data_IF_415420675984
#
_entry.id   IF_415420675984
#
_cell.length_a   1.000
_cell.length_b   1.000
_cell.length_c   1.000
_cell.angle_alpha   90.00
_cell.angle_beta   90.00
_cell.angle_gamma   90.00
#
_symmetry.space_group_name_H-M   'P 1'
#
loop_
_entity.id
_entity.type
_entity.pdbx_description
1 polymer ?
#
# COMPACT_ATOMS: atom_id res chain seq x y z
N UNK A 1 -0.76 23.62 -26.01
CA UNK A 1 0.73 23.79 -26.14
C UNK A 1 0.83 22.77 -24.87
N UNK A 2 1.57 21.19 -25.14
CA UNK A 2 2.06 20.29 -23.90
C UNK A 2 2.72 20.89 -23.15
N UNK A 3 2.70 21.28 -21.89
CA UNK A 3 4.05 21.05 -20.92
C UNK A 3 4.63 19.90 -20.99
N UNK A 4 5.89 19.85 -21.18
CA UNK A 4 7.04 18.72 -21.36
C UNK A 4 7.16 19.05 -19.45
N UNK A 5 7.38 17.20 -19.21
CA UNK A 5 7.67 16.85 -17.78
C UNK A 5 9.07 17.57 -17.67
N UNK A 6 9.34 17.63 -16.80
CA UNK A 6 10.75 18.52 -16.30
C UNK A 6 11.55 17.62 -16.54
N UNK A 7 11.77 16.16 -16.63
CA UNK A 7 12.54 15.05 -17.40
C UNK A 7 12.83 15.61 -18.77
N UNK A 8 11.75 15.29 -19.42
CA UNK A 8 11.67 15.35 -20.98
C UNK A 8 12.59 16.81 -21.82
N UNK A 9 12.40 17.77 -20.54
CA UNK A 9 12.76 18.88 -20.93
C UNK A 9 14.29 19.19 -20.41
N UNK A 10 15.07 18.47 -19.34
CA UNK A 10 16.41 18.26 -19.07
C UNK A 10 17.30 17.53 -19.94
N UNK A 11 16.46 15.70 -20.82
CA UNK A 11 17.14 15.25 -21.38
C UNK A 11 17.24 15.66 -23.11
N UNK A 12 16.57 16.85 -23.20
CA UNK A 12 16.79 17.56 -24.53
C UNK A 12 17.53 18.67 -24.53
N UNK A 13 17.91 19.24 -22.92
CA UNK A 13 18.76 20.11 -22.68
C UNK A 13 20.01 19.81 -22.38
N UNK A 14 20.24 17.96 -22.19
CA UNK A 14 21.50 17.53 -22.37
C UNK A 14 22.22 16.87 -23.82
N UNK A 15 21.21 17.02 -24.45
CA UNK A 15 21.29 16.25 -25.87
C UNK A 15 21.82 17.76 -26.88
N UNK A 16 21.41 18.90 -26.34
CA UNK A 16 21.94 20.29 -27.16
C UNK A 16 23.16 20.16 -26.33
N UNK A 17 23.25 20.18 -24.81
CA UNK A 17 24.82 20.30 -24.13
C UNK A 17 25.78 19.58 -24.71
N UNK A 18 25.09 17.80 -25.00
CA UNK A 18 26.28 17.37 -25.62
C UNK A 18 27.04 17.58 -27.60
N UNK A 19 25.95 17.66 -27.82
CA UNK A 19 26.07 18.94 -29.39
C UNK A 19 27.34 19.74 -29.23
N UNK A 20 26.77 20.68 -28.63
CA UNK A 20 27.42 21.97 -28.75
C UNK A 20 28.95 21.92 -28.08
N UNK A 21 29.31 20.74 -26.98
CA UNK A 21 30.21 20.25 -26.46
C UNK A 21 31.04 19.57 -27.48
N UNK A 22 30.53 19.26 -28.39
CA UNK A 22 31.27 19.00 -29.84
C UNK A 22 31.74 19.57 -30.58
N UNK A 23 30.73 20.53 -30.63
CA UNK A 23 31.19 21.92 -31.19
C UNK A 23 31.94 22.31 -31.00
N UNK A 24 32.32 22.80 -29.77
CA UNK A 24 33.07 23.35 -28.90
C UNK A 24 34.68 23.02 -29.22
N UNK A 25 34.75 21.67 -29.60
CA UNK A 25 36.31 21.06 -30.44
C UNK A 25 36.64 22.27 -31.36
N UNK A 26 35.81 22.68 -32.33
CA UNK A 26 35.94 23.20 -33.29
C UNK A 26 36.19 24.48 -33.20
N UNK A 27 35.96 25.59 -31.91
CA UNK A 27 36.76 26.53 -31.53
C UNK A 27 37.88 26.54 -31.78
N UNK A 28 38.91 25.50 -31.47
CA UNK A 28 40.35 25.23 -31.83
C UNK A 28 40.72 25.69 -33.34
N UNK A 29 39.91 25.27 -34.15
CA UNK A 29 40.71 25.31 -35.86
C UNK A 29 39.69 26.52 -35.98
N UNK A 30 38.92 27.42 -35.64
CA UNK A 30 38.33 28.88 -35.88
C UNK A 30 39.24 30.01 -35.64
N UNK A 31 40.55 30.01 -35.52
CA UNK A 31 41.80 31.04 -35.14
C UNK A 31 41.05 32.03 -33.89
N UNK A 32 40.70 31.60 -33.06
CA UNK A 32 40.11 31.96 -31.58
C UNK A 32 38.90 32.96 -30.95
N UNK A 33 38.61 32.52 -32.33
CA UNK A 33 36.79 32.96 -32.27
C UNK A 33 36.08 31.38 -30.90
N UNK A 34 35.46 32.13 -29.95
CA UNK A 34 35.02 31.04 -28.54
C UNK A 34 33.67 30.78 -28.62
N UNK A 35 33.12 31.33 -29.75
CA UNK A 35 31.86 31.32 -30.33
C UNK A 35 30.97 29.91 -29.71
N UNK A 36 31.79 28.80 -30.40
CA UNK A 36 30.62 27.92 -29.55
C UNK A 36 31.11 27.55 -28.03
N UNK A 37 32.02 27.94 -27.36
CA UNK A 37 32.26 27.92 -26.18
C UNK A 37 31.81 28.86 -25.11
N UNK A 38 31.23 30.10 -25.84
CA UNK A 38 30.33 30.62 -25.29
C UNK A 38 28.55 30.18 -25.23
N UNK A 39 28.39 29.73 -26.64
CA UNK A 39 27.31 29.14 -26.26
C UNK A 39 26.86 27.84 -25.48
N UNK A 40 28.50 26.72 -25.09
CA UNK A 40 28.55 25.90 -24.61
C UNK A 40 27.94 26.11 -22.99
N UNK A 41 28.78 27.40 -22.54
CA UNK A 41 28.62 28.04 -21.32
C UNK A 41 26.92 28.53 -20.90
N UNK A 42 26.35 29.15 -22.15
CA UNK A 42 25.10 29.28 -21.89
C UNK A 42 23.98 28.61 -21.66
N UNK A 43 24.47 26.93 -22.44
CA UNK A 43 23.81 25.69 -22.33
C UNK A 43 23.83 25.28 -20.94
N UNK A 44 24.94 25.62 -20.38
CA UNK A 44 25.70 25.10 -19.31
C UNK A 44 25.21 25.51 -17.78
N UNK A 45 24.78 26.89 -17.93
CA UNK A 45 24.34 27.75 -16.92
C UNK A 45 22.93 27.30 -17.19
N UNK A 46 21.93 27.06 -18.01
CA UNK A 46 21.30 26.70 -17.84
C UNK A 46 20.45 25.62 -17.00
N UNK A 47 21.38 24.75 -17.57
CA UNK A 47 21.43 23.08 -17.08
C UNK A 47 21.40 23.33 -15.37
N UNK A 48 22.71 24.26 -15.05
CA UNK A 48 22.98 24.68 -13.72
C UNK A 48 21.90 25.07 -12.73
N UNK A 49 21.03 25.92 -13.26
CA UNK A 49 19.59 27.06 -13.01
C UNK A 49 18.41 25.97 -12.53
N UNK A 50 18.58 25.16 -13.31
CA UNK A 50 16.93 23.71 -13.72
C UNK A 50 17.41 23.09 -12.35
N UNK A 51 19.11 22.13 -12.57
CA UNK A 51 19.26 21.54 -11.56
C UNK A 51 19.84 22.19 -10.01
N UNK A 52 19.82 23.34 -10.03
CA UNK A 52 19.96 23.91 -8.47
C UNK A 52 18.29 23.68 -7.86
N UNK A 53 17.67 24.28 -8.75
CA UNK A 53 16.01 24.00 -8.02
C UNK A 53 15.84 22.24 -7.67
N UNK A 54 16.08 21.35 -8.58
CA UNK A 54 15.55 19.88 -8.29
C UNK A 54 17.37 19.55 -7.04
N UNK A 55 18.25 20.46 -6.67
CA UNK A 55 19.08 20.36 -5.81
C UNK A 55 18.49 21.06 -4.19
N UNK A 56 18.36 21.80 -4.43
CA UNK A 56 17.38 22.62 -3.08
C UNK A 56 16.34 21.44 -2.74
N UNK A 57 15.38 20.91 -3.70
CA UNK A 57 14.53 20.13 -3.43
C UNK A 57 14.95 18.65 -2.51
N UNK A 58 15.87 17.99 -3.01
CA UNK A 58 16.28 17.20 -2.94
C UNK A 58 17.40 17.46 -1.57
N UNK A 59 18.29 18.21 -1.03
CA UNK A 59 18.58 19.01 0.10
C UNK A 59 17.47 19.27 1.17
N UNK A 60 16.22 20.35 1.30
CA UNK A 60 14.80 20.44 1.56
C UNK A 60 14.94 18.98 2.36
N UNK A 61 14.56 18.22 1.28
CA UNK A 61 13.85 16.45 1.50
C UNK A 61 14.97 15.77 2.86
N UNK A 62 16.26 15.97 2.32
CA UNK A 62 16.79 15.03 3.22
C UNK A 62 16.61 15.99 5.29
N UNK A 63 16.90 17.26 4.90
CA UNK A 63 16.46 18.09 6.08
C UNK A 63 15.09 17.46 6.73
N UNK A 64 13.90 17.90 6.21
CA UNK A 64 12.67 17.73 6.32
C UNK A 64 12.55 16.07 6.58
N UNK A 65 13.55 15.34 6.07
CA UNK A 65 13.75 13.57 6.75
C UNK A 65 12.61 12.75 5.27
N UNK A 66 12.44 13.84 4.66
CA UNK A 66 11.17 13.03 3.70
C UNK A 66 12.05 11.84 2.39
N UNK A 67 12.89 10.89 3.13
CA UNK A 67 13.27 9.81 2.15
C UNK A 67 12.65 9.40 1.09
N UNK A 68 11.54 9.14 1.10
CA UNK A 68 10.47 8.72 0.05
C UNK A 68 11.02 9.87 -1.38
N UNK A 69 11.17 11.47 -0.90
CA UNK A 69 11.01 12.00 -1.93
C UNK A 69 12.63 12.02 -2.33
N UNK A 70 13.65 11.87 -0.93
CA UNK A 70 15.05 11.98 -1.72
C UNK A 70 15.41 10.70 -2.69
N UNK A 71 14.92 9.79 -2.42
CA UNK A 71 15.18 8.29 -3.13
C UNK A 71 14.13 8.28 -4.78
N UNK A 72 13.10 9.13 -4.80
CA UNK A 72 12.21 9.39 -6.43
C UNK A 72 13.06 10.56 -6.78
N UNK A 73 14.06 11.56 -6.44
CA UNK A 73 14.58 12.42 -6.80
C UNK A 73 15.84 11.79 -7.25
N UNK A 74 16.70 11.24 -6.10
CA UNK A 74 17.74 10.37 -6.85
C UNK A 74 17.85 9.27 -8.05
N UNK A 75 16.58 8.79 -7.90
CA UNK A 75 16.09 7.83 -9.36
C UNK A 75 16.22 8.35 -10.87
N UNK A 76 15.51 9.84 -10.62
CA UNK A 76 15.46 10.57 -11.46
C UNK A 76 16.37 10.74 -12.37
N UNK A 77 17.80 11.10 -11.24
CA UNK A 77 18.95 11.84 -11.65
C UNK A 77 19.67 10.19 -12.04
N UNK A 78 19.14 9.44 -11.51
CA UNK A 78 19.84 7.91 -11.67
C UNK A 78 19.77 7.31 -13.09
N UNK A 79 18.05 7.65 -13.37
CA UNK A 79 17.56 6.92 -14.80
C UNK A 79 18.43 7.57 -16.28
N UNK A 80 18.53 9.53 -15.67
CA UNK A 80 19.20 9.90 -17.03
C UNK A 80 20.42 9.16 -17.60
N UNK A 81 20.72 8.71 -17.20
CA UNK A 81 22.03 7.79 -17.19
C UNK A 81 22.29 6.42 -17.83
N UNK A 82 21.09 5.63 -18.01
CA UNK A 82 21.34 4.06 -18.60
C UNK A 82 21.63 4.18 -19.47
N UNK A 83 21.83 4.76 -20.65
CA UNK A 83 22.97 4.51 -21.88
C UNK A 83 23.86 4.56 -21.14
N UNK A 84 24.68 2.90 -20.94
CA UNK A 84 26.20 2.93 -20.45
C UNK A 84 26.95 2.99 -21.44
N UNK A 85 26.93 2.75 -22.84
CA UNK A 85 27.58 2.60 -23.91
C UNK A 85 28.13 4.13 -24.17
N UNK A 86 27.89 5.29 -23.88
CA UNK A 86 27.88 6.45 -23.85
C UNK A 86 28.76 7.19 -22.77
N UNK A 87 28.69 6.96 -21.69
CA UNK A 87 29.23 7.10 -19.99
C UNK A 87 30.37 6.79 -20.16
N UNK A 88 31.40 6.52 -20.97
CA UNK A 88 32.49 6.35 -20.89
C UNK A 88 33.57 7.11 -21.39
N UNK A 89 32.84 8.32 -22.31
CA UNK A 89 33.65 9.33 -22.66
C UNK A 89 33.21 10.58 -22.16
N UNK A 90 32.28 10.48 -21.57
CA UNK A 90 32.14 11.98 -21.04
C UNK A 90 32.05 12.06 -18.75
N UNK A 91 33.00 11.74 -18.56
CA UNK A 91 33.67 11.77 -16.87
C UNK A 91 32.84 12.81 -16.26
N UNK A 92 32.20 13.86 -16.81
CA UNK A 92 31.79 15.28 -16.23
C UNK A 92 30.58 15.45 -16.36
N UNK A 93 29.71 14.51 -16.94
CA UNK A 93 28.07 14.71 -16.77
C UNK A 93 27.62 15.15 -15.43
N UNK A 94 26.50 16.68 -15.78
CA UNK A 94 26.45 17.74 -14.55
C UNK A 94 25.69 16.84 -13.82
N UNK A 95 24.78 15.68 -13.93
CA UNK A 95 23.68 15.26 -13.41
C UNK A 95 25.00 14.10 -12.39
N UNK A 96 25.41 13.13 -12.95
CA UNK A 96 26.19 12.45 -12.02
C UNK A 96 27.34 13.30 -11.03
N UNK A 97 27.70 14.19 -11.24
CA UNK A 97 28.49 15.46 -10.38
C UNK A 97 27.32 15.47 -9.22
N UNK A 98 25.61 15.95 -9.07
CA UNK A 98 25.02 16.29 -8.56
C UNK A 98 24.79 14.87 -7.72
N UNK A 99 24.34 13.81 -8.44
CA UNK A 99 24.46 12.90 -8.04
C UNK A 99 24.95 12.29 -6.70
N UNK A 100 26.73 12.19 -6.66
CA UNK A 100 27.28 12.31 -6.22
C UNK A 100 27.68 13.43 -4.33
N UNK A 101 27.36 14.33 -5.52
CA UNK A 101 27.04 15.46 -4.30
C UNK A 101 26.05 15.27 -3.39
N UNK A 102 24.90 14.77 -3.70
CA UNK A 102 23.54 14.52 -2.97
C UNK A 102 23.88 13.19 -2.05
N UNK A 103 24.36 12.23 -2.71
CA UNK A 103 24.93 11.04 -2.11
C UNK A 103 25.98 11.41 -0.98
N UNK A 104 26.61 11.96 -0.64
CA UNK A 104 27.20 12.29 0.26
C UNK A 104 27.29 13.43 1.09
N UNK A 105 25.91 14.49 0.82
CA UNK A 105 24.98 15.27 1.99
C UNK A 105 24.54 14.23 2.88
N UNK A 106 23.39 13.29 1.65
CA UNK A 106 22.78 12.16 2.45
C UNK A 106 23.26 11.41 3.63
N UNK A 107 24.93 10.96 3.41
CA UNK A 107 25.52 10.14 4.21
C UNK A 107 25.82 11.03 5.47
N UNK A 108 26.23 12.22 5.18
CA UNK A 108 27.09 13.27 5.73
C UNK A 108 25.78 13.28 6.83
N UNK A 109 24.65 13.40 6.70
CA UNK A 109 22.99 14.23 6.81
C UNK A 109 22.31 13.38 7.99
N UNK A 110 22.71 11.66 7.96
CA UNK A 110 22.56 10.29 8.41
C UNK A 110 23.62 9.92 9.43
N UNK A 111 24.72 10.58 9.35
CA UNK A 111 26.35 10.26 10.59
C UNK A 111 25.72 10.86 10.73
N UNK A 112 25.57 12.72 11.12
CA UNK A 112 25.19 13.42 12.10
C UNK A 112 23.53 12.68 12.96
N UNK A 113 22.32 12.09 12.22
CA UNK A 113 21.78 12.20 12.41
C UNK A 113 21.88 10.61 14.05
N UNK A 114 22.54 9.72 13.22
CA UNK A 114 23.13 8.38 14.34
C UNK A 114 24.30 8.87 15.17
N UNK A 115 25.05 10.01 15.57
CA UNK A 115 25.41 9.97 16.28
C UNK A 115 25.21 11.10 17.14
N UNK A 116 23.70 11.95 16.47
CA UNK A 116 23.30 12.83 17.53
C UNK A 116 22.76 11.64 19.06
N UNK A 117 21.69 10.81 18.04
CA UNK A 117 20.77 9.52 18.62
C UNK A 117 21.71 8.71 19.70
N UNK A 118 22.85 8.23 19.55
CA UNK A 118 23.88 7.64 20.08
C UNK A 118 24.45 8.54 21.34
N UNK A 119 24.57 9.72 21.38
CA UNK A 119 24.63 11.01 21.96
C UNK A 119 23.52 10.86 23.07
N UNK A 120 22.54 11.02 22.20
CA UNK A 120 21.21 11.05 23.58
C UNK A 120 21.08 9.76 24.40
N UNK A 121 21.26 8.83 23.67
CA UNK A 121 20.88 7.42 24.33
C UNK A 121 22.28 7.38 25.44
N UNK A 122 23.28 7.66 25.79
CA UNK A 122 24.08 7.87 26.54
C UNK A 122 24.35 8.97 27.62
N UNK A 123 23.16 9.78 27.31
CA UNK A 123 22.71 11.36 28.33
C UNK A 123 21.65 10.89 29.06
N UNK A 124 20.70 9.45 28.84
CA UNK A 124 19.95 8.99 29.66
C UNK A 124 20.68 7.97 30.63
N UNK A 125 21.35 8.48 31.68
CA UNK A 125 22.48 7.66 32.40
C UNK A 125 21.81 7.90 34.03
N UNK A 126 20.77 9.31 34.20
CA UNK A 126 20.85 9.72 35.45
C UNK A 126 18.92 10.04 35.58
N UNK A 127 18.58 10.12 34.64
CA UNK A 127 16.81 10.13 34.90
C UNK A 127 16.38 10.26 33.34
N UNK A 128 15.21 8.85 33.38
CA UNK A 128 14.22 8.40 31.84
C UNK A 128 13.61 9.92 32.13
N UNK A 129 13.80 10.91 31.00
CA UNK A 129 12.39 11.96 30.79
C UNK A 129 11.81 11.25 29.87
N UNK A 130 10.76 11.34 29.92
CA UNK A 130 9.41 10.45 28.39
C UNK A 130 10.36 11.09 26.96
N UNK A 131 10.16 13.01 27.09
CA UNK A 131 10.49 13.57 25.68
C UNK A 131 11.71 13.36 25.32
N UNK A 132 13.13 12.94 25.80
CA UNK A 132 14.16 12.65 25.71
C UNK A 132 14.31 11.08 24.67
N UNK A 133 13.37 10.07 25.40
CA UNK A 133 13.36 9.15 24.87
C UNK A 133 12.37 9.19 23.73
N UNK A 134 11.45 10.33 23.63
CA UNK A 134 10.52 10.21 22.36
C UNK A 134 11.01 10.73 21.34
N UNK A 135 12.16 11.98 21.49
CA UNK A 135 13.11 12.07 20.39
C UNK A 135 14.11 10.81 19.66
N UNK A 136 14.51 9.96 20.53
CA UNK A 136 15.22 8.75 20.39
C UNK A 136 14.64 7.90 19.74
N UNK A 137 13.45 7.78 19.86
CA UNK A 137 12.22 6.72 19.14
C UNK A 137 12.16 7.20 17.73
N UNK A 138 12.06 8.48 17.74
CA UNK A 138 11.50 9.20 16.32
C UNK A 138 12.70 9.00 15.90
N UNK A 139 13.91 9.54 15.73
CA UNK A 139 15.19 9.22 14.88
C UNK A 139 15.86 8.06 14.74
N UNK A 140 15.55 6.99 15.87
CA UNK A 140 15.27 5.48 15.01
C UNK A 140 14.29 5.28 14.36
N UNK A 141 13.19 5.56 14.29
CA UNK A 141 12.48 5.49 12.93
C UNK A 141 12.16 6.32 11.94
N UNK A 142 12.95 7.06 12.19
CA UNK A 142 13.86 8.29 10.56
C UNK A 142 14.76 7.62 9.84
N UNK A 143 15.70 6.53 10.73
CA UNK A 143 17.24 5.75 9.99
C UNK A 143 16.51 4.42 9.26
N UNK A 144 15.20 4.13 10.30
CA UNK A 144 14.47 3.09 9.44
C UNK A 144 14.08 3.21 7.99
N UNK A 145 13.62 4.35 8.16
CA UNK A 145 13.13 5.07 6.83
C UNK A 145 14.14 4.75 5.89
N UNK A 146 15.07 5.82 6.13
CA UNK A 146 16.06 6.19 5.38
C UNK A 146 16.44 5.01 4.63
N UNK A 147 17.02 4.00 5.36
CA UNK A 147 17.04 2.49 5.10
C UNK A 147 16.33 1.76 3.94
N UNK A 148 15.06 1.65 4.65
CA UNK A 148 13.71 1.18 3.35
C UNK A 148 13.77 2.03 1.99
N UNK A 149 13.68 3.02 2.32
CA UNK A 149 13.90 3.98 0.81
C UNK A 149 15.16 4.28 -0.03
N UNK A 150 16.06 4.31 1.00
CA UNK A 150 17.65 4.88 0.07
C UNK A 150 18.90 3.89 0.67
N UNK A 151 18.30 2.83 0.71
CA UNK A 151 19.15 1.72 0.77
C UNK A 151 20.40 1.52 -0.61
N UNK A 152 19.65 1.90 -1.57
CA UNK A 152 20.89 1.57 -2.64
C UNK A 152 21.81 3.01 -2.93
N UNK A 153 21.51 3.90 -2.40
CA UNK A 153 22.11 4.94 -2.21
C UNK A 153 22.90 5.51 -0.96
N UNK A 154 22.90 4.34 -0.19
CA UNK A 154 23.96 4.50 0.84
C UNK A 154 25.06 4.17 0.88
N UNK A 155 26.69 4.72 1.23
CA UNK A 155 27.59 3.74 1.39
C UNK A 155 27.92 2.73 2.02
N UNK A 156 27.45 3.03 3.07
CA UNK A 156 27.36 1.62 4.17
C UNK A 156 25.98 1.64 5.14
N UNK A 157 24.76 0.97 4.72
CA UNK A 157 23.49 1.12 4.78
C UNK A 157 23.73 0.06 6.40
N UNK A 158 24.31 -0.95 6.32
CA UNK A 158 24.74 -1.77 7.45
C UNK A 158 24.98 -1.02 8.83
N UNK A 159 25.58 0.60 8.54
CA UNK A 159 25.86 1.01 9.60
C UNK A 159 24.54 1.60 10.43
N UNK A 160 23.44 1.52 10.07
CA UNK A 160 22.18 2.54 10.43
C UNK A 160 21.80 0.90 11.58
N UNK A 161 22.02 -0.35 11.02
CA UNK A 161 21.75 -1.53 12.31
C UNK A 161 22.54 -1.68 13.24
N UNK A 162 24.00 -1.34 13.02
CA UNK A 162 24.81 -1.48 14.10
C UNK A 162 24.13 -0.25 14.98
N UNK A 163 24.12 1.38 14.72
CA UNK A 163 23.59 2.30 15.32
C UNK A 163 22.27 2.14 16.02
N UNK A 164 21.30 1.31 15.40
CA UNK A 164 19.72 0.72 16.21
C UNK A 164 20.53 0.10 17.18
N UNK A 165 21.22 -1.13 16.56
CA UNK A 165 21.38 -2.47 17.90
C UNK A 165 22.00 -1.13 19.47
N UNK A 166 23.47 -0.35 19.26
CA UNK A 166 23.74 0.09 19.55
C UNK A 166 23.08 1.03 20.76
N UNK A 167 22.42 1.90 20.02
CA UNK A 167 21.08 2.81 20.93
C UNK A 167 20.40 1.42 21.61
N UNK A 168 19.75 1.01 21.25
CA UNK A 168 18.80 -0.50 21.79
C UNK A 168 19.39 -1.00 23.14
N UNK A 169 20.93 -1.29 22.68
CA UNK A 169 21.30 -1.82 24.21
C UNK A 169 22.09 -1.06 25.19
N UNK A 170 22.27 0.34 24.58
CA UNK A 170 22.46 1.52 25.67
C UNK A 170 20.99 2.05 26.66
N UNK A 171 19.37 1.64 26.35
CA UNK A 171 18.20 1.93 26.44
C UNK A 171 18.19 0.42 27.16
N UNK A 172 17.83 -0.39 26.48
CA UNK A 172 18.00 -1.99 27.59
C UNK A 172 19.16 -1.94 29.05
N UNK A 173 20.61 -1.60 28.94
CA UNK A 173 21.34 -1.30 30.33
C UNK A 173 20.85 -0.55 31.34
N UNK A 174 19.80 0.47 30.56
CA UNK A 174 19.77 1.65 31.08
C UNK A 174 17.92 1.12 32.01
N UNK A 175 17.35 0.96 31.40
CA UNK A 175 16.32 0.01 31.79
C UNK A 175 16.26 -0.39 32.99
N UNK A 176 17.10 -1.65 32.96
CA UNK A 176 17.84 -2.61 33.70
C UNK A 176 18.20 -1.77 35.09
N UNK A 177 18.88 -0.74 35.04
CA UNK A 177 19.25 0.18 36.23
C UNK A 177 18.28 0.61 37.23
N UNK A 178 17.40 1.25 35.91
CA UNK A 178 16.06 1.56 36.44
C UNK A 178 15.43 0.84 37.06
N UNK A 179 14.97 -0.77 36.67
CA UNK A 179 14.31 -1.82 37.68
C UNK A 179 15.04 -2.39 38.71
N UNK A 180 16.32 -1.77 38.82
CA UNK A 180 17.20 -1.96 40.36
C UNK A 180 16.18 -1.01 41.13
N UNK A 181 16.56 0.39 41.10
CA UNK A 181 16.08 1.38 41.67
C UNK A 181 14.85 1.65 42.18
N UNK A 182 13.76 0.58 41.17
CA UNK A 182 12.12 0.38 41.45
C UNK A 182 12.61 -0.74 42.06
N UNK A 183 13.18 -1.40 42.08
CA UNK A 183 13.13 -3.22 43.64
C UNK A 183 13.56 -2.10 44.42
N UNK A 184 14.66 -1.59 44.56
CA UNK A 184 14.70 -0.72 45.97
C UNK A 184 13.86 0.16 46.27
N UNK A 185 13.18 0.86 45.74
CA UNK A 185 12.02 1.49 46.11
C UNK A 185 10.53 0.58 47.28
N UNK A 186 10.60 -0.41 45.96
CA UNK A 186 9.11 -1.73 46.56
C UNK A 186 10.17 -1.86 47.80
N UNK A 187 11.21 -1.89 47.99
CA UNK A 187 11.82 -2.95 49.53
C UNK A 187 11.78 -1.87 50.81
N UNK A 188 12.11 -0.17 50.32
CA UNK A 188 11.38 0.68 50.97
C UNK A 188 9.87 1.02 51.37
N UNK A 189 9.15 0.14 51.10
CA UNK A 189 8.09 0.70 50.83
C UNK A 189 7.63 1.71 50.24
N UNK A 190 7.88 2.74 49.17
CA UNK A 190 8.21 3.75 48.75
C UNK A 190 7.20 3.21 47.16
N UNK A 191 5.67 2.93 47.33
CA UNK A 191 5.59 2.18 45.95
C UNK A 191 4.75 3.44 45.25
N UNK A 192 4.75 4.51 45.81
CA UNK A 192 4.17 5.78 44.80
C UNK A 192 5.65 5.95 43.68
N UNK A 193 6.54 6.00 44.41
CA UNK A 193 7.74 6.56 42.90
C UNK A 193 8.32 5.33 42.53
N UNK A 194 7.76 4.10 42.95
CA UNK A 194 8.14 2.44 41.94
C UNK A 194 6.93 2.74 41.20
N UNK A 195 5.89 2.83 41.19
CA UNK A 195 4.81 3.00 39.90
C UNK A 195 5.17 3.81 39.11
N UNK A 196 5.35 5.46 39.53
CA UNK A 196 5.53 6.55 38.45
C UNK A 196 7.01 5.98 37.55
N UNK A 197 8.09 5.23 38.10
CA UNK A 197 8.84 4.64 37.74
C UNK A 197 8.66 3.84 36.63
N UNK A 198 7.69 2.71 37.25
CA UNK A 198 7.54 1.51 35.91
C UNK A 198 6.33 2.01 34.98
N UNK A 199 5.62 3.22 35.30
CA UNK A 199 4.66 3.84 33.99
C UNK A 199 6.17 4.58 33.13
N UNK A 200 6.46 4.96 33.22
CA UNK A 200 7.92 5.59 32.79
C UNK A 200 8.21 4.82 31.82
N UNK A 201 9.35 3.10 32.30
CA UNK A 201 9.30 2.29 31.75
C UNK A 201 8.25 1.77 30.50
N UNK A 202 6.95 1.63 31.32
CA UNK A 202 6.06 1.12 30.35
C UNK A 202 6.16 1.92 28.81
N UNK A 203 6.34 3.46 29.33
CA UNK A 203 6.01 3.97 28.18
C UNK A 203 6.98 4.05 27.12
N UNK A 204 8.16 4.26 27.55
CA UNK A 204 9.83 3.86 26.88
C UNK A 204 9.55 2.29 26.22
N UNK A 205 8.68 1.16 26.59
CA UNK A 205 8.49 0.22 25.89
C UNK A 205 7.60 0.39 24.40
N UNK A 206 5.93 1.56 24.99
CA UNK A 206 4.79 1.50 24.04
C UNK A 206 6.50 2.16 22.88
N UNK A 207 6.57 3.21 23.38
CA UNK A 207 7.92 4.31 22.42
C UNK A 207 8.45 3.25 20.93
N UNK A 208 9.15 2.74 21.75
CA UNK A 208 10.14 1.72 21.08
C UNK A 208 9.30 0.44 20.45
N UNK A 209 7.90 0.22 20.57
CA UNK A 209 7.51 -0.74 19.60
C UNK A 209 7.29 -1.84 20.15
N UNK A 210 6.91 -2.85 19.82
CA UNK A 210 6.52 -4.35 19.94
C UNK A 210 7.78 -5.10 19.93
N UNK A 211 9.20 -4.48 19.53
CA UNK A 211 10.66 -5.15 19.44
C UNK A 211 11.19 -5.63 20.69
N UNK A 212 10.39 -4.96 21.65
CA UNK A 212 11.09 -5.20 23.26
C UNK A 212 9.94 -6.35 23.77
N UNK A 213 10.32 -7.64 23.02
CA UNK A 213 9.36 -8.91 24.36
C UNK A 213 10.24 -8.74 25.57
N UNK A 214 9.98 -7.62 26.59
CA UNK A 214 9.48 -7.80 28.00
C UNK A 214 9.32 -9.02 28.12
N UNK A 215 10.55 -10.07 29.01
CA UNK A 215 10.10 -11.62 29.46
C UNK A 215 8.98 -11.38 30.77
N UNK A 216 8.15 -11.31 30.55
CA UNK A 216 7.34 -10.92 31.99
C UNK A 216 7.66 -12.18 32.73
N UNK A 217 7.85 -11.94 34.24
CA UNK A 217 7.92 -12.39 35.36
C UNK A 217 7.25 -13.77 35.09
N UNK A 218 7.34 -15.01 34.48
CA UNK A 218 6.79 -16.38 34.67
C UNK A 218 6.90 -16.51 35.94
N UNK A 219 7.63 -16.36 36.76
CA UNK A 219 7.87 -17.20 37.76
C UNK A 219 7.01 -16.68 39.17
N UNK A 220 6.65 -15.47 38.95
CA UNK A 220 5.40 -14.89 39.48
C UNK A 220 4.00 -16.05 39.50
N UNK A 221 3.96 -16.93 38.76
CA UNK A 221 2.65 -17.84 38.92
C UNK A 221 2.90 -19.02 39.72
N UNK A 222 4.43 -19.25 39.48
CA UNK A 222 4.96 -20.52 40.39
C UNK A 222 5.29 -20.23 41.50
N UNK A 223 5.53 -18.69 41.99
CA UNK A 223 5.32 -18.51 43.54
C UNK A 223 4.32 -18.54 44.06
N UNK A 224 3.01 -18.11 43.24
CA UNK A 224 1.66 -17.77 43.69
C UNK A 224 1.24 -19.25 43.83
N UNK A 225 1.76 -20.10 43.14
CA UNK A 225 0.94 -21.81 43.28
C UNK A 225 1.61 -22.46 44.44
N UNK A 226 2.80 -21.97 45.08
CA UNK A 226 3.24 -22.55 46.05
C UNK A 226 2.54 -22.14 47.94
N UNK A 227 1.85 -20.89 47.09
CA UNK A 227 1.40 -19.73 48.94
C UNK A 227 -0.40 -20.59 48.73
N UNK A 228 -0.80 -21.23 47.79
CA UNK A 228 -2.70 -21.20 47.40
C UNK A 228 -2.93 -21.93 48.49
N UNK A 229 -2.03 -22.98 49.37
CA UNK A 229 -2.74 -23.52 50.40
C UNK A 229 -2.32 -23.28 51.66
N UNK A 230 -1.95 -22.06 52.39
CA UNK A 230 -1.72 -21.57 53.10
C UNK A 230 -2.34 -20.63 54.36
N UNK A 231 -3.70 -19.71 52.66
CA UNK A 231 -4.37 -18.63 53.64
C UNK A 231 -5.15 -18.23 52.22
N UNK A 232 -6.28 -18.56 52.93
CA UNK A 232 -7.81 -18.23 52.33
C UNK A 232 -8.10 -16.78 51.73
N UNK A 233 -7.55 -15.73 52.34
CA UNK A 233 -7.23 -14.28 51.84
C UNK A 233 -6.58 -14.64 50.47
N UNK A 234 -5.38 -15.26 50.23
CA UNK A 234 -4.21 -15.41 49.48
C UNK A 234 -4.98 -15.82 47.95
N UNK A 235 -6.15 -17.03 48.23
CA UNK A 235 -6.79 -18.00 47.74
C UNK A 235 -7.73 -16.76 46.83
N UNK A 236 -8.20 -15.82 47.38
CA UNK A 236 -9.54 -15.24 46.99
C UNK A 236 -8.48 -14.17 46.23
N UNK A 237 -7.76 -13.54 46.03
CA UNK A 237 -7.02 -12.58 45.38
C UNK A 237 -6.77 -13.06 44.74
N UNK A 238 -5.95 -14.09 44.54
CA UNK A 238 -5.54 -15.27 43.13
C UNK A 238 -6.60 -15.89 42.21
N UNK A 239 -7.95 -16.08 42.97
CA UNK A 239 -8.93 -16.40 41.81
C UNK A 239 -9.45 -15.34 41.39
N UNK A 240 -9.59 -13.73 41.77
CA UNK A 240 -9.52 -12.68 41.75
C UNK A 240 -9.16 -12.31 40.36
N UNK A 241 -7.54 -12.27 40.40
CA UNK A 241 -6.76 -12.10 39.48
C UNK A 241 -7.09 -12.71 38.36
N UNK A 242 -6.79 -13.78 38.37
CA UNK A 242 -7.16 -15.76 37.37
C UNK A 242 -8.56 -14.73 36.48
N UNK A 243 -9.41 -14.75 37.18
CA UNK A 243 -10.65 -13.92 36.37
C UNK A 243 -10.67 -12.94 35.64
N UNK A 244 -9.91 -11.93 35.60
CA UNK A 244 -10.15 -10.53 35.66
C UNK A 244 -8.81 -10.92 34.26
N UNK A 245 -7.46 -11.77 34.20
CA UNK A 245 -6.52 -12.23 32.94
C UNK A 245 -7.62 -12.87 32.35
N UNK A 246 -8.79 -13.98 32.90
CA UNK A 246 -9.60 -14.59 31.84
C UNK A 246 -9.93 -13.49 31.11
N UNK A 247 -11.00 -12.90 31.70
CA UNK A 247 -11.82 -11.95 31.42
C UNK A 247 -11.32 -10.97 29.81
N UNK A 248 -9.67 -10.58 30.33
CA UNK A 248 -8.78 -10.01 29.27
C UNK A 248 -8.98 -10.67 27.89
N UNK A 249 -8.36 -11.64 28.44
CA UNK A 249 -8.49 -12.84 27.29
C UNK A 249 -9.88 -12.64 26.15
N UNK A 250 -11.00 -13.13 26.98
CA UNK A 250 -12.74 -13.33 26.18
C UNK A 250 -12.68 -12.14 25.64
N UNK A 251 -12.60 -10.69 26.08
CA UNK A 251 -12.63 -9.49 25.34
C UNK A 251 -11.58 -9.02 23.98
N UNK A 252 -10.67 -9.86 23.94
CA UNK A 252 -9.88 -9.71 22.91
C UNK A 252 -10.37 -10.78 21.61
N UNK A 253 -11.00 -12.20 22.52
CA UNK A 253 -11.54 -13.39 21.21
C UNK A 253 -12.92 -12.09 20.88
N UNK A 254 -13.46 -11.74 21.98
CA UNK A 254 -15.14 -11.31 21.19
C UNK A 254 -14.39 -9.79 20.43
N UNK A 255 -13.75 -9.09 20.65
CA UNK A 255 -13.31 -8.14 19.47
C UNK A 255 -12.52 -8.96 18.14
N UNK A 256 -11.93 -9.98 17.77
CA UNK A 256 -11.27 -10.56 16.75
C UNK A 256 -13.20 -10.58 16.07
N UNK A 257 -13.77 -11.46 16.88
CA UNK A 257 -15.39 -11.73 16.33
C UNK A 257 -16.12 -10.68 15.92
N UNK A 258 -15.91 -9.72 16.57
CA UNK A 258 -16.89 -8.72 16.01
C UNK A 258 -16.10 -7.83 14.85
N UNK A 259 -14.86 -8.09 14.58
CA UNK A 259 -14.02 -7.13 13.74
C UNK A 259 -14.81 -7.35 12.39
N UNK A 260 -15.43 -6.47 11.57
CA UNK A 260 -15.51 -6.02 9.96
C UNK A 260 -14.14 -5.73 9.71
N UNK A 261 -13.86 -6.39 7.98
CA UNK A 261 -14.19 -8.16 7.66
C UNK A 261 -13.85 -8.81 8.22
N UNK A 262 -14.42 -10.16 8.34
CA UNK A 262 -13.99 -11.47 9.39
C UNK A 262 -12.40 -11.42 8.75
N UNK A 263 -11.58 -11.35 9.23
CA UNK A 263 -10.29 -11.86 9.48
C UNK A 263 -9.61 -12.92 10.77
N UNK A 264 -9.42 -14.02 10.20
CA UNK A 264 -8.95 -15.51 10.82
C UNK A 264 -7.72 -15.21 11.65
N UNK A 265 -6.89 -14.21 11.24
CA UNK A 265 -5.36 -13.33 11.39
C UNK A 265 -5.43 -11.97 11.91
N UNK A 266 -6.12 -11.83 12.63
CA UNK A 266 -6.57 -10.13 12.85
C UNK A 266 -5.36 -9.56 14.10
N UNK A 267 -5.11 -8.65 14.70
CA UNK A 267 -4.32 -8.14 15.24
C UNK A 267 -4.79 -8.26 16.86
N UNK A 268 -6.05 -8.52 17.22
CA UNK A 268 -6.32 -9.14 18.17
C UNK A 268 -6.46 -10.52 18.67
N UNK A 269 -6.41 -11.78 17.80
CA UNK A 269 -6.04 -12.78 17.27
C UNK A 269 -4.13 -13.05 17.72
N UNK A 270 -3.63 -12.64 16.95
CA UNK A 270 -2.16 -12.17 17.26
C UNK A 270 -1.78 -11.59 19.08
N UNK A 271 -2.32 -10.73 19.17
CA UNK A 271 -1.97 -10.41 20.78
C UNK A 271 -2.73 -11.50 21.78
N UNK A 272 -3.70 -12.33 21.81
CA UNK A 272 -3.87 -13.27 21.94
C UNK A 272 -3.15 -14.08 22.31
N UNK A 273 -2.47 -14.55 20.80
CA UNK A 273 -1.21 -15.67 20.67
C UNK A 273 -0.21 -14.86 21.68
N UNK A 274 0.20 -13.89 20.90
CA UNK A 274 1.30 -13.64 22.03
C UNK A 274 1.17 -13.71 23.38
N UNK A 275 0.27 -13.41 24.05
CA UNK A 275 0.05 -12.86 25.75
C UNK A 275 -0.42 -14.56 26.28
N UNK A 276 -1.03 -15.59 25.80
CA UNK A 276 -0.94 -16.52 26.43
C UNK A 276 -0.32 -17.65 26.88
N UNK A 277 0.77 -17.26 26.08
CA UNK A 277 2.46 -17.93 26.31
C UNK A 277 2.77 -17.77 27.66
N UNK A 278 2.46 -16.99 28.01
CA UNK A 278 3.32 -16.81 29.58
C UNK A 278 2.13 -17.06 30.73
N UNK A 279 0.98 -17.57 30.09
CA UNK A 279 0.03 -18.30 31.00
C UNK A 279 0.58 -19.34 31.81
N UNK A 280 -0.66 -19.38 33.12
CA UNK A 280 0.03 -20.86 33.67
C UNK A 280 -0.70 -21.87 32.86
N UNK A 281 -0.26 -23.12 32.58
CA UNK A 281 -0.94 -23.91 32.22
C UNK A 281 -2.13 -24.50 32.03
N UNK A 282 -2.80 -24.66 33.16
CA UNK A 282 -4.17 -24.71 32.94
C UNK A 282 -5.17 -23.55 32.82
N UNK A 283 -4.59 -22.46 32.28
CA UNK A 283 -5.42 -21.38 31.78
C UNK A 283 -5.34 -20.87 30.61
N UNK A 284 -3.42 -21.41 29.80
CA UNK A 284 -3.49 -21.66 28.54
C UNK A 284 -3.72 -22.35 28.05
N UNK A 285 -4.58 -23.89 28.32
CA UNK A 285 -4.73 -24.74 27.45
C UNK A 285 -5.98 -24.38 27.32
N UNK A 286 -6.94 -24.05 28.70
CA UNK A 286 -8.71 -23.49 28.17
C UNK A 286 -8.43 -22.38 26.98
N UNK A 287 -7.86 -21.49 27.51
CA UNK A 287 -8.10 -20.51 26.12
C UNK A 287 -7.66 -20.45 25.08
N UNK A 288 -6.44 -21.70 24.84
CA UNK A 288 -6.10 -22.00 23.38
C UNK A 288 -7.21 -22.80 22.86
N UNK A 289 -7.97 -23.61 23.64
CA UNK A 289 -9.05 -24.07 22.77
C UNK A 289 -10.40 -23.20 22.16
N UNK A 290 -10.80 -22.35 23.30
CA UNK A 290 -11.50 -20.74 23.07
C UNK A 290 -11.19 -20.29 21.97
N UNK A 291 -9.76 -20.10 21.52
CA UNK A 291 -9.53 -19.43 20.48
C UNK A 291 -9.54 -19.96 19.29
N UNK A 292 -9.44 -21.32 19.42
CA UNK A 292 -9.10 -22.65 17.91
C UNK A 292 -10.71 -22.16 17.42
N UNK A 293 -11.88 -22.81 18.86
CA UNK A 293 -13.50 -22.45 17.92
C UNK A 293 -13.47 -20.86 17.77
N UNK A 294 -12.54 -19.84 18.24
CA UNK A 294 -12.79 -18.28 17.36
C UNK A 294 -12.49 -18.20 16.26
N UNK A 295 -11.31 -18.94 16.04
CA UNK A 295 -10.59 -19.06 14.62
C UNK A 295 -11.99 -19.99 13.80
N UNK A 296 -12.25 -21.05 14.08
CA UNK A 296 -13.44 -21.78 13.52
C UNK A 296 -14.52 -21.08 12.51
N UNK A 297 -15.12 -20.19 14.05
CA UNK A 297 -16.47 -19.20 13.78
C UNK A 297 -15.94 -17.90 12.33
N UNK A 298 -14.96 -17.69 12.62
CA UNK A 298 -14.31 -16.70 11.92
C UNK A 298 -13.97 -16.97 10.32
N UNK A 299 -13.59 -18.03 10.22
CA UNK A 299 -13.65 -19.17 9.27
C UNK A 299 -15.21 -19.83 8.19
N UNK A 300 -15.63 -20.23 9.41
CA UNK A 300 -16.97 -20.03 9.23
C UNK A 300 -17.72 -18.99 8.29
N UNK A 301 -17.79 -18.08 9.01
CA UNK A 301 -18.74 -16.61 8.33
C UNK A 301 -17.25 -16.40 7.23
N UNK A 302 -16.70 -16.00 7.33
CA UNK A 302 -15.92 -16.20 5.83
C UNK A 302 -16.47 -16.91 4.61
N UNK A 303 -16.58 -17.83 4.77
CA UNK A 303 -17.12 -19.12 3.74
C UNK A 303 -18.08 -18.85 3.89
N UNK A 304 -19.41 -18.47 4.69
CA UNK A 304 -21.14 -18.42 4.60
C UNK A 304 -20.90 -16.64 3.82
N UNK A 305 -20.17 -15.99 3.98
CA UNK A 305 -20.37 -14.31 2.75
C UNK A 305 -20.06 -14.93 1.77
N UNK A 306 -18.58 -15.47 1.60
CA UNK A 306 -18.19 -16.16 0.17
C UNK A 306 -19.48 -16.73 -0.81
N UNK A 307 -20.04 -17.66 -0.25
CA UNK A 307 -21.00 -18.17 -0.60
C UNK A 307 -22.26 -17.42 -1.15
N UNK A 308 -22.21 -16.81 0.37
CA UNK A 308 -23.72 -15.76 0.01
C UNK A 308 -23.54 -14.87 -1.36
N UNK A 309 -22.09 -14.29 -1.45
CA UNK A 309 -21.70 -13.79 -2.64
C UNK A 309 -21.80 -14.45 -4.19
N UNK A 310 -21.28 -15.61 -3.87
CA UNK A 310 -21.37 -16.24 -4.99
C UNK A 310 -22.82 -17.24 -5.40
N UNK A 311 -23.57 -17.18 -4.52
CA UNK A 311 -25.13 -17.84 -5.12
C UNK A 311 -25.83 -16.54 -5.37
N UNK A 312 -25.63 -14.97 -5.38
CA UNK A 312 -26.27 -14.33 -5.64
C UNK A 312 -25.42 -13.84 -7.10
N UNK A 313 -24.48 -13.76 -7.21
CA UNK A 313 -23.73 -14.31 -8.97
C UNK A 313 -24.27 -15.47 -9.58
N UNK A 314 -24.38 -15.99 -9.00
CA UNK A 314 -24.83 -17.64 -9.64
C UNK A 314 -26.19 -17.95 -10.10
N UNK A 315 -26.94 -16.96 -8.99
CA UNK A 315 -28.49 -17.23 -9.96
C UNK A 315 -29.08 -16.29 -11.15
N UNK A 316 -27.78 -15.00 -11.76
CA UNK A 316 -27.98 -14.33 -12.24
C UNK A 316 -29.03 -13.40 -12.29
N UNK A 317 -29.99 -13.18 -10.62
CA UNK A 317 -30.76 -12.14 -10.01
C UNK A 317 -30.22 -10.94 -10.50
N UNK A 318 -29.79 -9.54 -10.68
CA UNK A 318 -29.08 -8.74 -10.38
C UNK A 318 -29.59 -8.00 -9.28
N UNK A 319 -30.48 -8.28 -9.02
CA UNK A 319 -31.66 -7.37 -7.36
C UNK A 319 -30.65 -7.73 -6.64
N UNK A 320 -30.53 -8.93 -6.55
CA UNK A 320 -29.42 -9.56 -5.51
C UNK A 320 -28.42 -9.60 -5.66
N UNK A 321 -28.01 -9.25 -6.58
CA UNK A 321 -26.09 -8.90 -6.96
C UNK A 321 -26.52 -7.34 -6.11
N UNK A 322 -27.18 -6.54 -6.27
CA UNK A 322 -27.15 -5.10 -6.00
C UNK A 322 -27.21 -5.17 -4.51
N UNK A 323 -28.52 -5.77 -4.23
CA UNK A 323 -28.46 -6.56 -2.33
C UNK A 323 -27.10 -7.00 -1.62
N UNK A 324 -26.57 -7.84 -2.08
CA UNK A 324 -25.20 -8.27 -1.23
C UNK A 324 -24.52 -7.13 -1.55
N UNK A 325 -23.76 -6.49 -2.82
CA UNK A 325 -23.16 -5.85 -2.84
C UNK A 325 -23.39 -4.28 -1.61
N UNK A 326 -24.71 -3.85 -1.53
CA UNK A 326 -25.03 -2.99 -0.64
C UNK A 326 -24.89 -3.42 0.61
N UNK A 327 -25.05 -4.60 1.47
CA UNK A 327 -24.82 -4.78 2.03
C UNK A 327 -23.56 -5.03 2.54
N UNK A 328 -22.84 -5.19 1.80
CA UNK A 328 -20.87 -5.96 2.03
C UNK A 328 -20.59 -3.92 2.24
N UNK A 329 -21.13 -2.83 1.05
CA UNK A 329 -20.77 -1.60 1.43
C UNK A 329 -21.18 -0.93 2.88
N UNK A 330 -22.42 -1.35 3.32
CA UNK A 330 -22.83 -0.89 4.42
C UNK A 330 -21.72 -1.22 5.83
N UNK A 331 -21.24 -2.67 5.65
CA UNK A 331 -20.63 -3.26 6.65
C UNK A 331 -19.16 -2.34 6.59
N UNK A 332 -18.80 -2.11 7.19
CA UNK A 332 -16.96 -1.38 7.32
C UNK A 332 -16.04 -2.52 7.20
N UNK A 333 -15.11 -1.95 5.94
CA UNK A 333 -14.08 -2.93 5.65
C UNK A 333 -14.70 -3.98 5.30
N UNK A 334 -15.24 -4.41 4.48
CA UNK A 334 -16.27 -5.37 3.28
C UNK A 334 -15.58 -5.22 1.87
N UNK A 335 -14.44 -4.32 1.90
CA UNK A 335 -13.99 -4.27 0.40
C UNK A 335 -13.85 -5.02 -0.49
N UNK A 336 -12.96 -5.63 0.25
CA UNK A 336 -12.68 -6.87 -0.38
C UNK A 336 -13.76 -7.74 -1.08
N UNK A 337 -14.31 -8.05 -0.42
CA UNK A 337 -15.58 -8.91 -0.67
C UNK A 337 -16.05 -7.79 -1.76
N UNK A 338 -16.63 -6.25 -1.95
CA UNK A 338 -17.01 -5.99 -2.73
C UNK A 338 -16.54 -5.71 -4.12
N UNK A 339 -15.06 -5.55 -4.25
CA UNK A 339 -13.93 -5.89 -5.40
C UNK A 339 -14.44 -7.12 -6.21
N UNK A 340 -14.25 -8.16 -5.16
CA UNK A 340 -14.46 -9.12 -5.70
C UNK A 340 -15.97 -9.67 -6.44
N UNK A 341 -17.28 -8.65 -6.01
CA UNK A 341 -18.35 -9.03 -6.39
C UNK A 341 -18.02 -8.06 -7.88
N UNK A 342 -18.12 -6.93 -7.57
CA UNK A 342 -17.41 -6.20 -8.90
C UNK A 342 -16.94 -7.01 -10.04
N UNK A 343 -15.77 -7.56 -9.54
CA UNK A 343 -15.29 -8.75 -10.66
C UNK A 343 -16.03 -9.86 -11.61
N UNK A 344 -17.01 -10.28 -10.37
CA UNK A 344 -17.97 -11.16 -10.80
C UNK A 344 -18.99 -10.59 -11.62
N UNK A 345 -19.67 -9.46 -11.70
CA UNK A 345 -20.11 -8.73 -11.87
C UNK A 345 -19.92 -8.22 -13.54
N UNK A 346 -18.25 -7.72 -13.66
CA UNK A 346 -18.10 -7.49 -14.54
C UNK A 346 -17.79 -8.54 -15.82
N UNK A 347 -17.11 -9.81 -14.80
CA UNK A 347 -17.09 -11.04 -15.79
C UNK A 347 -18.31 -11.18 -16.57
N UNK A 348 -20.05 -11.26 -16.07
CA UNK A 348 -21.00 -11.74 -16.61
C UNK A 348 -21.14 -10.78 -17.29
N UNK A 349 -21.16 -9.33 -17.52
CA UNK A 349 -21.00 -8.68 -18.48
C UNK A 349 -20.39 -8.75 -19.65
N UNK A 350 -18.80 -8.85 -19.18
CA UNK A 350 -18.23 -9.23 -20.55
C UNK A 350 -18.55 -10.12 -21.09
N UNK A 351 -19.44 -11.81 -20.39
CA UNK A 351 -20.10 -12.70 -21.18
C UNK A 351 -21.42 -12.82 -22.04
N UNK A 352 -22.09 -11.64 -21.41
CA UNK A 352 -23.22 -10.95 -22.23
C UNK A 352 -22.85 -10.51 -23.40
N UNK A 353 -21.63 -9.14 -23.17
CA UNK A 353 -21.16 -8.88 -24.68
C UNK A 353 -20.80 -9.53 -25.32
N UNK A 354 -20.19 -10.09 -25.14
CA UNK A 354 -19.67 -11.76 -26.55
C UNK A 354 -20.84 -12.36 -26.60
N UNK A 355 -21.64 -12.36 -26.05
CA UNK A 355 -23.03 -13.43 -26.70
C UNK A 355 -23.99 -12.80 -28.08
N UNK A 356 -23.77 -10.93 -26.94
CA UNK A 356 -24.31 -10.16 -27.93
C UNK A 356 -23.57 -9.74 -29.66
N UNK A 357 -22.35 -10.70 -29.30
CA UNK A 357 -21.53 -9.81 -30.38
C UNK A 357 -21.73 -11.22 -31.28
N UNK A 358 -21.78 -12.18 -31.18
CA UNK A 358 -21.36 -13.67 -31.38
C UNK A 358 -23.23 -14.07 -32.24
N UNK A 359 -24.06 -13.29 -31.25
CA UNK A 359 -25.69 -13.73 -31.87
C UNK A 359 -25.55 -12.80 -33.39
N UNK A 360 -25.14 -11.61 -32.97
CA UNK A 360 -24.85 -10.62 -34.55
C UNK A 360 -24.41 -11.45 -35.69
N UNK A 361 -23.05 -11.53 -35.10
CA UNK A 361 -22.43 -12.47 -36.45
C UNK A 361 -22.78 -13.74 -37.14
N UNK A 362 -23.89 -14.35 -36.51
CA UNK A 362 -24.50 -15.21 -36.78
C UNK A 362 -26.27 -15.12 -37.21
N UNK A 363 -25.98 -13.93 -37.22
CA UNK A 363 -27.55 -13.26 -37.59
C UNK A 363 -28.54 -13.95 -36.95
N UNK A 364 -28.00 -14.00 -35.26
CA UNK A 364 -29.59 -13.95 -34.42
C UNK A 364 -29.95 -12.98 -33.94
N UNK A 365 -30.42 -12.21 -34.48
CA UNK A 365 -30.89 -10.97 -34.25
C UNK A 365 -31.62 -10.70 -32.43
N UNK A 366 -33.08 -11.48 -32.30
CA UNK A 366 -33.47 -11.68 -31.93
C UNK A 366 -33.07 -12.09 -30.31
N UNK A 367 -31.89 -12.99 -30.13
CA UNK A 367 -31.41 -13.60 -29.38
C UNK A 367 -30.11 -12.60 -28.82
N UNK A 368 -29.56 -11.79 -29.81
CA UNK A 368 -28.29 -10.66 -29.62
C UNK A 368 -29.50 -9.18 -28.69
N UNK A 369 -30.37 -8.93 -29.10
CA UNK A 369 -31.47 -8.02 -28.73
C UNK A 369 -31.91 -8.74 -27.11
N UNK A 370 -32.16 -9.82 -26.94
CA UNK A 370 -32.80 -10.23 -25.75
C UNK A 370 -31.59 -10.03 -24.49
N UNK A 371 -30.04 -10.41 -25.13
CA UNK A 371 -29.01 -10.13 -24.27
C UNK A 371 -28.58 -8.93 -24.13
N UNK A 372 -29.16 -7.86 -25.88
CA UNK A 372 -28.85 -6.44 -24.94
C UNK A 372 -30.06 -6.10 -23.92
N UNK A 373 -30.91 -6.18 -23.77
CA UNK A 373 -31.93 -6.21 -23.05
C UNK A 373 -31.43 -6.33 -21.45
N UNK A 374 -31.06 -7.81 -21.12
CA UNK A 374 -30.19 -8.29 -20.19
C UNK A 374 -29.14 -7.27 -19.77
N UNK A 375 -28.12 -7.14 -20.67
CA UNK A 375 -27.24 -5.95 -20.07
C UNK A 375 -28.12 -4.54 -19.99
N UNK A 376 -28.83 -3.81 -19.95
CA UNK A 376 -29.53 -2.69 -19.74
C UNK A 376 -30.03 -3.20 -18.25
N UNK A 377 -30.52 -3.97 -18.04
CA UNK A 377 -30.85 -4.48 -16.31
C UNK A 377 -29.90 -4.47 -15.77
N UNK A 378 -28.58 -5.25 -16.05
CA UNK A 378 -27.56 -4.71 -14.81
C UNK A 378 -26.91 -3.24 -14.81
N UNK A 379 -26.95 -2.83 -16.11
CA UNK A 379 -26.77 -1.30 -16.10
C UNK A 379 -28.06 -0.43 -15.14
N UNK A 380 -28.88 -0.29 -15.11
CA UNK A 380 -29.47 0.15 -14.56
C UNK A 380 -30.08 -0.28 -12.97
N UNK A 381 -29.68 -1.42 -12.65
CA UNK A 381 -29.38 -2.12 -10.88
C UNK A 381 -28.35 -1.98 -10.59
N UNK A 382 -27.03 -1.42 -11.55
CA UNK A 382 -26.16 -2.05 -10.96
C UNK A 382 -24.85 -0.82 -11.17
N UNK A 383 -25.17 0.41 -11.72
CA UNK A 383 -24.67 1.46 -12.68
C UNK A 383 -24.18 2.29 -11.25
N UNK A 384 -25.07 2.40 -9.76
CA UNK A 384 -24.51 2.97 -8.52
C UNK A 384 -23.88 2.47 -7.54
N UNK A 385 -23.80 1.35 -8.09
CA UNK A 385 -22.43 0.04 -6.94
C UNK A 385 -21.74 0.32 -7.70
N UNK A 386 -21.22 -0.18 -9.23
CA UNK A 386 -19.90 -0.53 -9.79
C UNK A 386 -19.76 0.33 -11.12
N UNK A 387 -19.04 1.07 -10.75
CA UNK A 387 -18.42 2.68 -11.42
C UNK A 387 -18.00 1.96 -13.07
N UNK A 388 -17.33 0.83 -13.46
CA UNK A 388 -16.86 0.64 -14.50
C UNK A 388 -17.77 0.17 -15.36
N UNK A 389 -19.31 0.23 -15.35
CA UNK A 389 -20.34 -0.50 -16.47
C UNK A 389 -20.53 0.15 -17.87
N UNK A 390 -20.02 1.65 -17.74
CA UNK A 390 -20.33 2.76 -18.49
C UNK A 390 -19.62 2.04 -19.78
N UNK A 391 -18.70 1.36 -19.97
CA UNK A 391 -17.69 1.25 -21.08
C UNK A 391 -18.29 0.44 -22.14
N UNK A 392 -18.44 -1.23 -21.25
CA UNK A 392 -19.00 -2.12 -22.33
C UNK A 392 -20.32 -1.89 -22.95
N UNK A 393 -21.21 -1.38 -22.00
CA UNK A 393 -22.91 -0.63 -22.67
C UNK A 393 -22.06 0.20 -23.76
N UNK A 394 -21.39 1.32 -23.28
CA UNK A 394 -21.49 1.99 -24.88
C UNK A 394 -20.68 1.36 -25.89
N UNK A 395 -19.86 0.21 -25.58
CA UNK A 395 -19.55 -0.17 -26.85
C UNK A 395 -20.64 -1.21 -27.38
N UNK A 396 -21.41 -1.60 -26.86
CA UNK A 396 -22.56 -2.86 -27.25
C UNK A 396 -23.58 -1.72 -28.09
N UNK A 397 -23.61 -0.22 -27.14
CA UNK A 397 -24.91 0.36 -27.93
C UNK A 397 -24.35 1.24 -29.22
N UNK A 398 -22.73 1.27 -29.80
CA UNK A 398 -22.36 1.41 -30.69
C UNK A 398 -22.62 0.43 -31.72
N UNK A 399 -22.01 -0.60 -31.46
CA UNK A 399 -22.34 -1.56 -32.52
C UNK A 399 -23.63 -1.90 -33.01
N UNK A 400 -24.72 -1.69 -31.73
CA UNK A 400 -26.02 -1.47 -32.26
C UNK A 400 -26.40 -0.73 -33.30
N UNK A 401 -26.00 0.42 -33.60
CA UNK A 401 -25.95 1.78 -34.35
C UNK A 401 -25.76 1.71 -35.48
N UNK A 402 -24.32 0.75 -35.18
CA UNK A 402 -23.75 0.49 -36.79
C UNK A 402 -24.97 -0.52 -37.29
N UNK A 403 -24.89 -1.69 -36.95
CA UNK A 403 -25.82 -2.65 -37.59
C UNK A 403 -27.08 -2.25 -38.03
N UNK A 404 -27.38 -1.22 -37.10
CA UNK A 404 -29.02 -0.73 -37.71
C UNK A 404 -28.80 0.47 -39.08
N UNK A 405 -27.45 1.14 -39.02
CA UNK A 405 -26.90 1.67 -40.06
C UNK A 405 -27.04 1.26 -41.68
N UNK A 406 -26.48 -0.25 -41.30
CA UNK A 406 -25.61 -1.16 -42.29
C UNK A 406 -26.97 -1.53 -42.76
N UNK A 407 -28.17 -1.78 -42.64
CA UNK A 407 -29.33 -2.85 -42.51
C UNK A 407 -30.04 -1.65 -43.47
N UNK A 408 -30.09 -0.56 -42.69
CA UNK A 408 -30.76 0.94 -43.75
C UNK A 408 -30.31 0.87 -44.86
N UNK A 409 -28.71 1.40 -44.59
CA UNK A 409 -28.28 1.06 -45.97
C UNK A 409 -28.69 0.39 -47.34
N UNK A 410 -28.34 -1.15 -46.68
CA UNK A 410 -28.68 -1.81 -47.48
C UNK A 410 -30.23 -2.30 -47.71
N UNK A 411 -31.54 -1.09 -47.37
CA UNK A 411 -32.50 -1.41 -47.77
C UNK A 411 -32.98 -0.07 -48.57
N UNK A 412 -32.13 0.73 -47.93
CA UNK A 412 -32.22 2.09 -49.37
C UNK A 412 -31.48 1.64 -50.55
N UNK A 413 -30.72 1.23 -50.52
CA UNK A 413 -30.01 0.99 -51.89
C UNK A 413 -30.46 -0.43 -52.73
N UNK A 414 -31.27 -1.15 -51.86
CA UNK A 414 -31.81 -2.35 -52.73
C UNK A 414 -33.62 -1.54 -53.21
N UNK A 415 -34.04 -1.11 -52.16
CA UNK A 415 -35.61 -0.47 -53.06
C UNK A 415 -35.56 0.56 -53.44
N UNK A 416 -34.39 1.75 -53.06
CA UNK A 416 -34.99 3.02 -53.72
C UNK A 416 -34.29 3.24 -55.57
N UNK A 417 -33.72 2.08 -55.78
CA UNK A 417 -32.58 1.72 -56.96
C UNK A 417 -32.79 0.88 -57.56
N UNK A 418 -33.89 0.84 -58.43
CA UNK A 418 -34.65 -0.01 -59.34
C UNK A 418 -33.35 -0.64 -60.21
N UNK A 419 -32.16 -0.44 -60.51
CA UNK A 419 -31.60 -0.06 -61.79
C UNK A 419 -30.28 -1.49 -61.46
N UNK A 420 -30.40 -2.01 -59.88
CA UNK A 420 -29.36 -2.84 -59.63
C UNK A 420 -29.90 -4.39 -59.55
N UNK A 421 -29.83 -4.75 -60.94
CA UNK A 421 -29.96 -6.31 -61.10
C UNK A 421 -28.65 -6.89 -60.67
N UNK A 422 -29.36 -7.53 -59.22
CA UNK A 422 -28.95 -8.83 -58.34
C UNK A 422 -29.45 -9.98 -58.27
N UNK A 423 -28.53 -11.06 -58.26
CA UNK A 423 -29.57 -12.08 -58.56
C UNK A 423 -28.99 -12.96 -57.55
N UNK A 424 -29.29 -12.98 -56.31
CA UNK A 424 -29.26 -13.82 -55.06
C UNK A 424 -30.36 -13.54 -54.01
N UNK A 425 -31.44 -14.83 -53.95
CA UNK A 425 -32.61 -14.61 -52.98
C UNK A 425 -31.98 -15.07 -51.70
N UNK A 426 -30.80 -15.24 -51.19
CA UNK A 426 -30.43 -15.27 -50.07
C UNK A 426 -29.95 -13.76 -49.16
N UNK A 427 -29.61 -12.83 -50.21
CA UNK A 427 -29.17 -11.34 -49.70
C UNK A 427 -30.91 -10.92 -49.24
N UNK A 428 -32.01 -11.61 -49.92
CA UNK A 428 -33.19 -10.92 -49.49
C UNK A 428 -33.61 -11.00 -47.87
N UNK A 429 -33.29 -12.79 -48.33
CA UNK A 429 -33.64 -13.16 -46.80
C UNK A 429 -32.98 -13.13 -45.68
N UNK A 430 -31.71 -12.22 -45.83
CA UNK A 430 -30.74 -11.86 -44.51
C UNK A 430 -31.61 -10.30 -44.30
N UNK A 431 -31.66 -9.72 -45.05
CA UNK A 431 -31.90 -8.27 -44.83
C UNK A 431 -33.14 -8.05 -44.55
N UNK A 432 -34.45 -9.21 -45.06
CA UNK A 432 -35.92 -9.04 -44.33
C UNK A 432 -36.05 -9.51 -43.14
N UNK A 433 -35.12 -10.83 -42.68
CA UNK A 433 -35.00 -11.38 -41.46
C UNK A 433 -34.75 -10.23 -40.04
N UNK A 434 -33.45 -9.58 -40.67
CA UNK A 434 -33.25 -8.37 -39.98
C UNK A 434 -33.59 -7.26 -40.00
N UNK A 435 -33.96 -6.76 -40.63
CA UNK A 435 -34.69 -5.63 -40.41
C UNK A 435 -36.24 -5.85 -39.99
N UNK A 436 -37.15 -6.52 -40.31
CA UNK A 436 -38.33 -7.26 -39.75
C UNK A 436 -38.04 -7.44 -38.15
N UNK A 437 -36.82 -8.17 -37.86
CA UNK A 437 -36.68 -8.69 -36.44
C UNK A 437 -36.67 -7.12 -35.70
N UNK A 438 -35.39 -6.16 -36.51
CA UNK A 438 -35.27 -4.99 -35.13
C UNK A 438 -36.64 -4.09 -35.50
N UNK A 439 -37.46 -4.33 -36.09
CA UNK A 439 -39.24 -3.26 -36.33
C UNK A 439 -39.89 -3.63 -35.11
N UNK A 440 -39.56 -5.24 -35.11
CA UNK A 440 -40.66 -5.61 -33.75
C UNK A 440 -40.37 -5.45 -32.49
N UNK A 441 -38.95 -5.54 -32.22
CA UNK A 441 -38.33 -5.40 -30.99
C UNK A 441 -38.06 -4.03 -30.29
#
# INVERSE_FOLDING_TARGET
MKTLNHTDQIEALNTKLSIVQALRKLDWFLDGDEKFTDIYRAYQNIVFEKISGVSQQIIDAIKDFDYQRVADKMLALQSSNKDEMKALQSPNGVEKYYYVEFKRSLNAGLNLLMEGTKAQAITLENNIEIEEIKLIVENLKTMEKAKQFIENHLDAPNEIDYCVEDVKEKIEKQIKRFLVGVKALIDNHNFFEAVKKIDSITLVRILLGNQYTLNPPTDIFARFEQVNDTNPVYNEALSTIREKILTKFREELDKAKSKQPPESNNIHIRRFESAVKYLPEAMRSALEVELKYCKDDIVLRIRDNEKKLQNAFSSGDVKSMKSVLLECQSSQGMQSFINKGEELALRQIQEIVLKINQNFEHFEIREALTNVKKLYDYKIELEDVIGDFKRPYSEVQLRIIKIFEDAYLCFMNRFLNPNISMSTNESIAVVEKSFICLIKF
#
